data_IF_556261597194
#
_entry.id   IF_556261597194
#
_cell.length_a   1.000
_cell.length_b   1.000
_cell.length_c   1.000
_cell.angle_alpha   90.00
_cell.angle_beta   90.00
_cell.angle_gamma   90.00
#
_symmetry.space_group_name_H-M   'P 1'
#
loop_
_entity.id
_entity.type
_entity.pdbx_description
1 polymer ?
#
# COMPACT_ATOMS: atom_id res chain seq x y z
N UNK A 1 21.26 5.60 -8.83
CA UNK A 1 20.32 6.40 -8.32
C UNK A 1 18.88 5.73 -8.10
N UNK A 2 18.32 5.12 -6.97
CA UNK A 2 16.98 4.97 -7.22
C UNK A 2 15.54 5.79 -6.85
N UNK A 3 15.18 6.63 -7.65
CA UNK A 3 14.73 7.80 -7.64
C UNK A 3 12.76 7.48 -6.86
N UNK A 4 12.44 8.42 -6.50
CA UNK A 4 11.10 8.51 -6.12
C UNK A 4 10.50 9.55 -6.28
N UNK A 5 9.34 10.04 -6.36
CA UNK A 5 8.16 11.29 -6.72
C UNK A 5 7.88 11.88 -5.73
N UNK A 6 7.20 13.09 -5.97
CA UNK A 6 7.18 14.10 -5.09
C UNK A 6 5.58 14.03 -4.71
N UNK A 7 4.82 12.86 -5.19
CA UNK A 7 3.50 12.60 -4.86
C UNK A 7 3.86 11.40 -3.79
N UNK A 8 4.50 11.11 -3.97
CA UNK A 8 4.93 9.66 -3.30
C UNK A 8 5.16 10.42 -1.41
N UNK A 9 4.32 10.62 -0.51
CA UNK A 9 4.31 11.55 0.51
C UNK A 9 5.68 9.85 1.19
N UNK A 10 6.28 10.42 2.05
CA UNK A 10 6.85 9.88 2.96
C UNK A 10 6.50 8.77 3.91
N UNK A 11 5.03 9.01 4.48
CA UNK A 11 4.65 8.08 5.35
C UNK A 11 3.97 7.07 4.27
N UNK A 12 3.84 7.46 3.33
CA UNK A 12 3.78 6.43 2.68
C UNK A 12 4.23 6.01 0.98
N UNK A 13 5.57 5.97 1.72
CA UNK A 13 7.09 5.53 0.70
C UNK A 13 7.06 4.40 0.40
N UNK A 14 6.86 3.03 2.01
CA UNK A 14 7.23 2.30 1.56
C UNK A 14 7.53 1.65 0.25
N UNK A 15 6.64 1.58 -0.19
CA UNK A 15 5.64 1.00 -1.45
C UNK A 15 6.89 0.96 -3.02
N UNK A 16 7.61 2.21 -2.76
CA UNK A 16 8.72 2.86 -3.94
C UNK A 16 10.21 2.47 -3.76
N UNK A 17 10.58 2.63 -4.28
CA UNK A 17 12.06 3.14 -4.16
C UNK A 17 13.04 2.79 -2.84
N UNK A 18 11.96 3.48 -1.92
CA UNK A 18 12.52 3.63 -0.64
C UNK A 18 11.99 2.15 0.23
N UNK A 19 11.31 1.47 -0.37
CA UNK A 19 11.28 -0.32 0.13
C UNK A 19 12.58 -0.87 0.26
N UNK A 20 13.57 -0.56 -1.29
CA UNK A 20 14.63 -1.13 -1.28
C UNK A 20 15.22 -1.89 0.03
N UNK A 21 15.12 -1.55 0.92
CA UNK A 21 15.77 -2.26 2.23
C UNK A 21 15.37 -3.38 2.84
N UNK A 22 13.73 -3.84 2.21
CA UNK A 22 13.09 -4.53 2.48
C UNK A 22 12.84 -5.71 1.05
N UNK A 23 12.80 -4.85 0.52
CA UNK A 23 13.68 -6.07 -1.27
C UNK A 23 14.65 -6.87 -0.81
N UNK A 24 15.89 -6.05 -0.16
CA UNK A 24 17.37 -7.15 0.35
C UNK A 24 16.79 -7.90 0.82
N UNK A 25 15.93 -7.82 1.79
CA UNK A 25 15.69 -8.61 3.59
C UNK A 25 14.71 -9.99 2.57
N UNK A 26 13.65 -9.72 2.02
CA UNK A 26 13.07 -11.01 1.64
C UNK A 26 12.81 -11.55 0.22
N UNK A 27 13.61 -10.72 -0.31
CA UNK A 27 13.60 -10.93 -1.87
C UNK A 27 12.54 -10.41 -2.43
N UNK A 28 12.64 -10.13 -3.84
CA UNK A 28 12.08 -9.79 -4.99
C UNK A 28 10.45 -10.23 -4.88
N UNK A 29 10.38 -11.64 -4.85
CA UNK A 29 8.94 -12.50 -5.12
C UNK A 29 8.46 -11.96 -4.42
N UNK A 30 8.75 -11.69 -2.87
CA UNK A 30 7.86 -11.33 -1.63
C UNK A 30 7.47 -10.37 -1.85
N UNK A 31 8.13 -9.05 -1.90
CA UNK A 31 8.11 -7.54 -2.54
C UNK A 31 6.87 -7.88 -3.14
N UNK A 32 6.85 -8.16 -4.32
CA UNK A 32 5.83 -8.16 -5.43
C UNK A 32 4.33 -8.78 -4.60
N UNK A 33 4.59 -9.66 -4.00
CA UNK A 33 3.20 -10.25 -3.45
C UNK A 33 2.98 -9.15 -2.39
N UNK A 34 3.84 -8.48 -1.84
CA UNK A 34 3.11 -7.11 -0.74
C UNK A 34 2.69 -6.00 -1.89
N UNK A 35 3.35 -5.68 -2.59
CA UNK A 35 2.71 -4.86 -3.44
C UNK A 35 1.07 -4.92 -4.26
N UNK A 36 1.25 -6.26 -4.30
CA UNK A 36 -0.02 -6.94 -5.06
C UNK A 36 -1.38 -6.88 -3.90
N UNK A 37 -1.29 -7.17 -2.49
CA UNK A 37 -1.84 -7.03 -1.63
C UNK A 37 -2.36 -6.04 -1.09
N UNK A 38 -1.07 -4.76 -0.95
CA UNK A 38 -1.70 -3.52 -1.34
C UNK A 38 -2.55 -2.53 -2.40
N UNK A 39 -2.06 -3.50 -3.69
CA UNK A 39 -3.50 -2.96 -4.85
C UNK A 39 -4.64 -3.63 -4.52
N UNK A 40 -4.57 -5.02 -4.10
CA UNK A 40 -5.63 -5.39 -4.07
C UNK A 40 -6.87 -4.55 -2.76
N UNK A 41 -6.48 -4.25 -1.94
CA UNK A 41 -6.82 -3.78 -0.79
C UNK A 41 -7.16 -2.11 -1.39
N UNK A 42 -6.35 -1.20 -2.01
CA UNK A 42 -6.60 -0.33 -3.07
C UNK A 42 -7.65 -0.46 -3.96
N UNK A 43 -8.45 -1.81 -4.61
CA UNK A 43 -9.20 -2.00 -5.56
C UNK A 43 -10.80 -2.19 -4.83
N UNK A 44 -10.20 -2.74 -3.58
CA UNK A 44 -11.25 -2.98 -2.61
C UNK A 44 -11.62 -1.36 -1.88
N UNK A 45 -11.31 -0.51 -1.18
CA UNK A 45 -11.81 0.65 -1.04
C UNK A 45 -12.34 1.33 -2.16
N UNK A 46 -12.12 1.17 -3.69
CA UNK A 46 -12.13 2.19 -4.74
C UNK A 46 -13.54 1.55 -4.82
N UNK A 47 -13.69 0.56 -4.67
CA UNK A 47 -14.95 -0.39 -6.29
C UNK A 47 -16.07 -1.27 -5.08
N UNK A 48 -15.69 -1.36 -3.55
CA UNK A 48 -16.89 -1.58 -2.56
C UNK A 48 -18.01 -0.63 -2.57
N UNK A 49 -19.34 -1.00 -2.22
CA UNK A 49 -20.12 -0.23 -1.32
C UNK A 49 -19.39 0.32 -0.04
N UNK A 50 -20.11 1.27 0.46
CA UNK A 50 -19.49 1.75 1.47
C UNK A 50 -20.03 1.18 2.96
N UNK A 51 -20.63 0.23 2.79
CA UNK A 51 -21.48 -0.60 3.85
C UNK A 51 -20.85 -2.04 4.19
N UNK A 52 -19.66 -2.10 2.86
CA UNK A 52 -19.51 -3.07 2.90
C UNK A 52 -17.65 -2.87 2.81
N UNK A 53 -17.30 -1.93 2.43
CA UNK A 53 -15.70 -1.62 2.40
C UNK A 53 -15.08 -1.27 3.91
N UNK A 54 -14.30 -2.01 3.97
CA UNK A 54 -13.23 -2.62 5.42
C UNK A 54 -12.50 -1.17 6.03
N UNK A 55 -11.96 -0.41 4.89
CA UNK A 55 -11.27 1.15 5.07
C UNK A 55 -12.09 1.84 5.86
N UNK A 56 -13.47 1.70 5.34
CA UNK A 56 -14.59 2.85 5.40
C UNK A 56 -15.09 2.43 7.04
N UNK A 57 -15.52 1.13 7.02
CA UNK A 57 -16.14 1.01 8.22
C UNK A 57 -14.92 1.06 9.49
N UNK A 58 -13.75 0.83 8.98
CA UNK A 58 -12.81 0.82 10.67
C UNK A 58 -12.58 2.29 10.57
N UNK A 59 -12.76 3.27 9.54
CA UNK A 59 -12.34 5.06 9.43
C UNK A 59 -13.81 5.95 10.82
N UNK A 60 -14.93 5.17 10.11
CA UNK A 60 -16.38 5.38 10.62
C UNK A 60 -16.26 5.00 12.47
N UNK A 61 -15.64 3.58 12.37
CA UNK A 61 -15.92 3.41 13.87
C UNK A 61 -14.81 3.84 14.93
N UNK A 62 -13.76 4.87 14.45
CA UNK A 62 -13.01 5.69 14.79
C UNK A 62 -13.75 7.06 15.12
N UNK A 63 -14.53 7.51 14.69
CA UNK A 63 -15.13 8.31 14.91
C UNK A 63 -16.43 8.46 16.50
#
# INVERSE_FOLDING_TARGET
MFEFWDWVGGRYSLWSAIGLSIVCSIGVDNFQQLLAGAHAMDKHFQEMPLETNLPVIMAVLGI
#
